data_IF_505355516809
#
_entry.id   IF_505355516809
#
_cell.length_a   1.000
_cell.length_b   1.000
_cell.length_c   1.000
_cell.angle_alpha   90.00
_cell.angle_beta   90.00
_cell.angle_gamma   90.00
#
_symmetry.space_group_name_H-M   'P 1'
#
loop_
_entity.id
_entity.type
_entity.pdbx_description
1 polymer ?
#
# COMPACT_ATOMS: atom_id res chain seq x y z
N UNK A 1 -8.77 18.37 -10.30
CA UNK A 1 -8.17 17.67 -9.32
C UNK A 1 -7.30 16.48 -9.92
N UNK A 2 -6.10 16.81 -9.85
CA UNK A 2 -5.22 15.62 -9.98
C UNK A 2 -4.90 14.68 -8.64
N UNK A 3 -4.88 13.33 -8.08
CA UNK A 3 -4.80 12.47 -7.15
C UNK A 3 -3.86 10.84 -7.50
N UNK A 4 -3.32 10.33 -6.50
CA UNK A 4 -3.17 9.18 -6.66
C UNK A 4 -2.85 8.22 -5.23
N UNK A 5 -3.60 6.90 -5.44
CA UNK A 5 -3.48 5.81 -4.46
C UNK A 5 -2.19 5.33 -4.42
N UNK A 6 -2.08 4.65 -3.06
CA UNK A 6 -0.52 4.13 -2.95
C UNK A 6 -1.01 2.94 -2.18
N UNK A 7 -0.51 1.61 -2.46
CA UNK A 7 -0.67 0.58 -1.89
C UNK A 7 0.53 -0.18 -0.99
N UNK A 8 -0.30 -0.98 0.03
CA UNK A 8 1.33 -1.19 1.18
C UNK A 8 2.07 -1.94 0.40
N UNK A 9 1.64 -3.16 -0.56
CA UNK A 9 3.06 -3.46 -1.14
C UNK A 9 4.06 -2.37 -1.90
N UNK A 10 3.88 -1.49 -1.84
CA UNK A 10 4.34 -0.63 -2.89
C UNK A 10 5.20 0.39 -1.81
N UNK A 11 5.08 0.13 -1.15
CA UNK A 11 5.59 1.30 0.12
C UNK A 11 6.79 0.22 0.79
N UNK A 12 6.64 -1.43 1.23
CA UNK A 12 7.00 -2.30 1.85
C UNK A 12 8.00 -3.11 0.93
N UNK A 13 7.87 -3.20 -0.37
CA UNK A 13 8.46 -4.13 -1.29
C UNK A 13 9.30 -3.69 -2.21
N UNK A 14 10.52 -3.45 -2.54
CA UNK A 14 11.02 -3.69 -4.17
C UNK A 14 11.06 -4.51 -4.76
N UNK A 15 11.65 -4.61 -5.89
CA UNK A 15 11.58 -5.82 -6.60
C UNK A 15 12.47 -7.13 -6.39
N UNK A 16 13.12 -6.39 -5.59
CA UNK A 16 14.41 -8.15 -4.84
C UNK A 16 13.35 -8.85 -4.24
N UNK A 17 12.09 -8.50 -3.79
CA UNK A 17 11.12 -9.17 -2.94
C UNK A 17 10.01 -10.48 -3.99
N UNK A 18 10.63 -10.15 -5.46
CA UNK A 18 10.03 -11.03 -6.53
C UNK A 18 11.06 -12.61 -6.51
N UNK A 19 12.05 -12.54 -5.84
CA UNK A 19 13.43 -12.65 -5.83
C UNK A 19 14.29 -13.56 -4.93
N UNK A 20 13.67 -13.08 -4.00
CA UNK A 20 14.36 -13.64 -2.71
C UNK A 20 14.42 -15.26 -2.26
N UNK A 21 15.00 -15.70 -2.42
CA UNK A 21 15.18 -17.05 -2.45
C UNK A 21 14.73 -18.27 -3.22
N UNK A 22 14.66 -17.09 -4.59
CA UNK A 22 13.70 -18.20 -5.81
C UNK A 22 12.73 -17.14 -6.15
N UNK A 23 11.77 -17.23 -7.15
CA UNK A 23 10.57 -16.89 -7.60
C UNK A 23 9.40 -16.76 -6.75
N UNK A 24 9.17 -15.81 -5.90
CA UNK A 24 7.87 -15.42 -4.88
C UNK A 24 6.60 -14.92 -5.56
N UNK A 25 6.29 -15.86 -5.94
CA UNK A 25 4.61 -15.66 -6.91
C UNK A 25 3.79 -14.17 -6.22
N UNK A 26 3.61 -14.78 -4.51
CA UNK A 26 2.77 -13.78 -3.68
C UNK A 26 2.76 -12.81 -3.62
N UNK A 27 4.21 -12.21 -4.62
CA UNK A 27 4.67 -10.67 -4.21
C UNK A 27 3.99 -10.64 -5.24
N UNK A 28 4.19 -11.12 -6.42
CA UNK A 28 3.55 -10.42 -8.45
C UNK A 28 2.21 -9.69 -7.92
N UNK A 29 2.43 -8.57 -8.69
CA UNK A 29 1.08 -7.92 -8.85
C UNK A 29 1.42 -7.02 -10.28
N UNK A 30 0.53 -6.10 -10.77
CA UNK A 30 0.49 -5.13 -11.60
C UNK A 30 -0.15 -3.64 -11.03
N UNK A 31 0.41 -2.76 -11.03
CA UNK A 31 2.11 -2.92 -11.51
C UNK A 31 2.90 -3.27 -10.96
N UNK A 32 3.87 -4.28 -11.43
CA UNK A 32 5.29 -4.57 -10.78
C UNK A 32 5.92 -4.06 -9.82
N UNK A 33 6.59 -4.58 -8.71
CA UNK A 33 7.40 -4.14 -8.03
C UNK A 33 8.50 -3.34 -8.72
N UNK A 34 9.22 -2.17 -8.50
CA UNK A 34 10.04 -1.88 -9.06
C UNK A 34 11.45 -1.75 -8.18
N UNK A 35 12.61 -0.83 -8.35
CA UNK A 35 14.13 -0.67 -8.05
C UNK A 35 13.58 0.08 -6.55
N UNK A 36 14.09 -0.23 -5.45
CA UNK A 36 14.74 0.61 -4.14
C UNK A 36 14.30 2.39 -4.46
N UNK A 37 14.87 2.84 -5.51
CA UNK A 37 14.72 4.25 -5.38
C UNK A 37 13.28 4.52 -5.99
N UNK A 38 12.32 3.79 -6.58
CA UNK A 38 11.38 4.29 -6.79
C UNK A 38 10.37 3.49 -5.54
N UNK A 39 10.46 2.63 -4.63
CA UNK A 39 9.73 2.38 -3.17
C UNK A 39 10.27 3.48 -2.40
N UNK A 40 11.57 3.76 -2.15
CA UNK A 40 11.57 5.33 -1.47
C UNK A 40 11.10 6.57 -1.92
N UNK A 41 10.89 6.41 -3.27
CA UNK A 41 9.95 7.67 -3.37
C UNK A 41 8.65 7.83 -3.42
N UNK A 42 8.20 6.47 -3.24
CA UNK A 42 6.78 6.35 -2.92
C UNK A 42 6.15 7.03 -1.41
N UNK A 43 7.01 6.00 -0.91
CA UNK A 43 7.28 6.57 0.93
C UNK A 43 7.44 7.73 0.75
N UNK A 44 8.24 8.44 0.39
CA UNK A 44 8.24 10.11 0.56
C UNK A 44 7.50 10.42 0.10
N UNK A 45 6.74 10.51 -1.10
CA UNK A 45 5.36 10.65 -1.55
C UNK A 45 3.99 10.18 -0.25
N UNK A 46 3.74 9.39 0.12
CA UNK A 46 2.56 8.75 0.74
C UNK A 46 2.98 9.81 2.12
N UNK A 47 4.56 9.70 2.83
CA UNK A 47 4.37 10.16 3.77
C UNK A 47 4.32 11.73 4.24
N UNK A 48 4.29 12.44 2.67
CA UNK A 48 4.51 13.71 2.57
C UNK A 48 3.49 14.74 3.36
N UNK A 49 2.35 14.34 3.44
CA UNK A 49 1.46 15.00 4.33
C UNK A 49 0.47 15.76 2.80
N UNK A 50 1.13 15.70 1.71
CA UNK A 50 0.33 16.17 0.60
C UNK A 50 -1.44 15.33 0.42
N UNK A 51 -1.91 16.12 0.35
CA UNK A 51 -3.57 15.94 0.31
C UNK A 51 -3.72 15.18 -1.35
N UNK A 52 -2.68 15.09 -2.23
CA UNK A 52 -2.77 14.49 -3.11
C UNK A 52 -2.56 12.63 -2.83
N UNK A 53 -2.27 12.33 -2.08
CA UNK A 53 -1.65 10.51 -1.87
C UNK A 53 -2.38 10.37 -0.71
N UNK A 54 -3.43 9.39 -1.21
CA UNK A 54 -4.54 8.59 0.12
C UNK A 54 -4.02 6.88 -0.02
N UNK A 55 -4.96 6.53 0.28
CA UNK A 55 -4.88 4.95 0.82
C UNK A 55 -6.16 4.57 -0.56
N UNK A 56 -4.93 3.44 -1.14
CA UNK A 56 -5.59 2.65 -1.63
C UNK A 56 -5.14 0.74 -2.21
N UNK A 57 -5.43 0.10 -1.02
CA UNK A 57 -5.08 -1.00 -1.12
C UNK A 57 -4.63 -1.95 -1.96
N UNK A 58 -5.44 -1.93 -3.23
CA UNK A 58 -5.47 -2.93 -4.72
C UNK A 58 -5.13 -4.09 -3.75
N UNK A 59 -6.36 -4.52 -2.45
CA UNK A 59 -6.31 -6.04 -2.53
C UNK A 59 -6.59 -7.29 -3.19
N UNK A 60 -6.12 -7.96 -4.07
CA UNK A 60 -6.29 -8.56 -5.27
C UNK A 60 -6.13 -10.08 -4.91
N UNK A 61 -7.39 -10.94 -3.81
CA UNK A 61 -7.23 -12.00 -3.96
C UNK A 61 -7.46 -13.08 -4.86
N UNK A 62 -6.19 -14.04 -5.02
CA UNK A 62 -6.42 -14.92 -5.92
C UNK A 62 -6.18 -16.72 -4.94
N UNK A 63 -6.66 -17.66 -5.31
CA UNK A 63 -6.55 -19.40 -4.84
C UNK A 63 -5.35 -19.49 -4.84
N UNK A 64 -4.62 -20.16 -3.76
CA UNK A 64 -2.98 -20.06 -3.80
C UNK A 64 -2.85 -20.57 -5.39
N UNK A 65 -2.97 -21.86 -5.99
CA UNK A 65 -2.98 -22.55 -7.27
C UNK A 65 -2.98 -21.87 -7.98
N UNK A 66 -3.49 -20.58 -8.36
CA UNK A 66 -3.39 -19.69 -9.26
C UNK A 66 -2.30 -18.61 -9.08
N UNK A 67 -2.06 -18.59 -8.22
CA UNK A 67 -0.47 -18.11 -7.85
C UNK A 67 0.92 -18.90 -8.34
N UNK A 68 0.86 -19.96 -7.76
CA UNK A 68 1.45 -20.70 -8.21
C UNK A 68 1.50 -21.69 -8.95
N UNK A 69 1.54 -21.14 -10.46
CA UNK A 69 1.65 -22.00 -11.44
C UNK A 69 2.35 -21.39 -12.63
N UNK A 70 2.65 -21.98 -13.83
CA UNK A 70 3.47 -21.49 -14.48
C UNK A 70 3.27 -19.99 -15.09
N UNK A 71 1.91 -19.72 -15.44
CA UNK A 71 1.50 -18.46 -15.28
C UNK A 71 0.58 -17.52 -14.44
N UNK A 72 1.68 -17.51 -13.20
CA UNK A 72 0.62 -17.25 -11.88
C UNK A 72 0.11 -15.77 -12.29
N UNK A 73 -1.04 -15.73 -11.26
CA UNK A 73 -1.95 -14.66 -11.45
C UNK A 73 -1.32 -13.32 -10.80
N UNK A 74 -1.55 -11.95 -10.99
CA UNK A 74 -1.11 -10.93 -10.66
C UNK A 74 -2.01 -10.54 -9.53
N UNK A 75 -1.36 -10.11 -7.87
CA UNK A 75 -2.29 -9.59 -6.95
C UNK A 75 -1.54 -9.89 -6.29
N UNK A 76 -2.17 -9.00 -4.91
CA UNK A 76 -1.37 -9.24 -3.54
C UNK A 76 -2.55 -8.99 -2.37
N UNK A 77 -3.04 -9.91 -1.84
CA UNK A 77 -3.85 -10.41 -1.05
C UNK A 77 -3.67 -9.74 0.14
N UNK A 78 -3.94 -8.39 0.59
CA UNK A 78 -3.78 -7.38 1.60
C UNK A 78 -4.73 -7.05 2.49
N UNK A 79 -5.80 -6.95 2.33
CA UNK A 79 -6.90 -6.38 3.17
C UNK A 79 -6.77 -6.57 4.96
N UNK A 80 -6.39 -8.03 5.07
CA UNK A 80 -6.37 -8.44 6.11
C UNK A 80 -5.47 -7.67 7.42
N UNK A 81 -4.12 -7.33 6.58
CA UNK A 81 -3.24 -6.63 7.24
C UNK A 81 -2.82 -5.26 6.87
N UNK A 82 -4.02 -4.64 5.89
CA UNK A 82 -3.25 -3.49 5.18
C UNK A 82 -3.11 -2.12 6.29
N UNK A 83 -4.01 -2.16 6.77
CA UNK A 83 -3.98 -0.77 7.97
C UNK A 83 -2.42 -0.67 8.87
N UNK A 84 -2.02 -2.23 9.64
CA UNK A 84 -1.02 -2.05 9.83
C UNK A 84 -0.05 -1.62 9.11
N UNK A 85 0.35 -2.36 7.92
CA UNK A 85 1.31 -2.34 7.34
C UNK A 85 1.35 -0.98 6.67
N UNK A 86 0.56 0.11 6.50
CA UNK A 86 0.76 1.45 6.19
C UNK A 86 1.17 2.21 7.75
N UNK A 87 0.10 2.02 9.09
CA UNK A 87 0.63 2.50 10.20
C UNK A 87 2.43 2.02 10.11
N UNK A 88 2.83 1.04 10.23
CA UNK A 88 4.69 0.75 10.05
C UNK A 88 4.87 1.71 9.27
N UNK A 89 4.90 1.72 8.21
CA UNK A 89 5.78 2.51 6.69
C UNK A 89 5.51 3.68 7.57
N UNK A 90 4.75 4.36 8.16
CA UNK A 90 4.53 5.82 8.73
C UNK A 90 5.39 5.99 9.69
N UNK A 91 5.33 5.22 10.60
CA UNK A 91 5.91 4.93 11.95
C UNK A 91 7.75 5.03 11.47
N UNK A 92 8.01 4.12 10.38
CA UNK A 92 9.39 4.28 9.99
C UNK A 92 10.01 5.32 9.36
N UNK A 93 9.25 6.25 8.75
CA UNK A 93 9.43 7.22 8.35
C UNK A 93 9.07 8.55 8.85
N UNK A 94 8.98 8.26 10.64
CA UNK A 94 8.84 9.51 11.12
C UNK A 94 7.46 10.44 11.01
N UNK A 95 6.76 9.86 10.66
CA UNK A 95 5.62 10.68 10.24
C UNK A 95 3.80 10.09 10.79
N UNK A 96 4.00 9.24 11.50
CA UNK A 96 2.79 8.48 11.73
C UNK A 96 1.95 10.06 12.51
N UNK A 97 1.87 10.45 12.76
CA UNK A 97 1.06 11.90 12.81
C UNK A 97 0.10 12.55 11.66
N UNK A 98 0.85 11.96 10.22
CA UNK A 98 -0.03 12.33 9.20
C UNK A 98 -0.83 11.17 8.17
N UNK A 99 -0.72 9.50 9.04
CA UNK A 99 -0.92 8.70 9.10
C UNK A 99 -2.81 9.08 8.69
N UNK A 100 -3.53 9.26 9.54
CA UNK A 100 -5.04 9.70 9.33
C UNK A 100 -5.53 10.40 8.45
N UNK A 101 -4.71 11.56 7.89
CA UNK A 101 -5.18 12.11 7.02
C UNK A 101 -5.04 11.02 5.12
N UNK A 102 -4.12 10.87 5.61
CA UNK A 102 -3.75 9.77 3.84
C UNK A 102 -4.75 8.64 4.13
N UNK A 103 -5.16 8.22 5.27
CA UNK A 103 -5.99 6.68 5.39
C UNK A 103 -7.25 7.17 5.05
N UNK A 104 -7.70 8.25 5.90
CA UNK A 104 -9.31 8.66 6.16
C UNK A 104 -10.00 9.60 5.71
N UNK A 105 -8.69 11.16 5.36
CA UNK A 105 -9.38 12.32 5.07
C UNK A 105 -9.23 12.80 3.65
N UNK A 106 -8.14 12.17 3.04
CA UNK A 106 -7.91 12.93 1.85
C UNK A 106 -8.16 12.00 0.88
N UNK A 107 -8.64 10.92 1.03
CA UNK A 107 -9.74 10.17 -0.18
C UNK A 107 -10.86 10.85 -0.38
N UNK A 108 -11.82 10.96 1.14
CA UNK A 108 -12.88 11.53 0.84
C UNK A 108 -13.06 12.98 0.40
N UNK A 109 -12.39 13.50 0.91
CA UNK A 109 -12.18 15.12 0.13
C UNK A 109 -11.92 15.41 -1.00
N UNK A 110 -11.03 14.15 -1.93
CA UNK A 110 -10.79 14.49 -3.07
C UNK A 110 -12.25 13.66 -4.13
N UNK A 111 -12.97 12.58 -3.51
CA UNK A 111 -14.30 12.13 -3.99
C UNK A 111 -15.90 13.11 -3.70
N UNK A 112 -15.29 14.20 -3.12
CA UNK A 112 -16.74 14.69 -2.29
C UNK A 112 -17.41 14.39 -1.74
N UNK A 113 -17.01 13.18 -0.74
CA UNK A 113 -17.47 12.22 0.54
C UNK A 113 -17.33 12.88 1.68
N UNK A 114 -18.42 12.41 2.72
CA UNK A 114 -18.54 13.10 3.67
C UNK A 114 -17.47 12.20 4.50
N UNK A 115 -16.20 13.05 5.35
CA UNK A 115 -15.50 11.97 6.45
C UNK A 115 -15.99 11.37 7.09
N UNK A 116 -15.87 9.75 7.45
CA UNK A 116 -16.57 8.93 8.87
C UNK A 116 -15.99 9.53 10.50
N UNK A 117 -17.18 8.80 10.69
CA UNK A 117 -17.24 9.88 12.17
C UNK A 117 -17.19 8.71 12.83
N UNK A 118 -16.60 7.30 12.81
CA UNK A 118 -16.48 6.73 13.40
C UNK A 118 -14.69 6.56 13.41
N UNK A 119 -14.44 5.98 15.02
CA UNK A 119 -13.40 6.08 15.13
C UNK A 119 -12.37 4.49 15.38
N UNK A 120 -11.27 3.74 14.61
CA UNK A 120 -10.03 2.73 15.16
C UNK A 120 -9.50 3.19 16.09
N UNK A 121 -9.15 2.42 16.72
CA UNK A 121 -7.53 2.50 17.66
C UNK A 121 -6.91 0.97 17.10
N UNK A 122 -5.53 1.76 16.99
CA UNK A 122 -4.44 1.18 16.63
C UNK A 122 -3.55 0.78 17.73
N UNK A 123 -2.97 -0.21 18.19
CA UNK A 123 -2.38 -0.45 19.55
C UNK A 123 -1.17 -1.23 18.96
N UNK A 124 -0.03 -0.86 19.45
CA UNK A 124 1.11 -1.68 19.47
C UNK A 124 1.43 -3.30 19.50
#
# INVERSE_FOLDING_TARGET
FVAATVTPQHLLLNRNALFQGGLQPHNYCLPVLKREIHRQAIVSAATSGSKQFFLGTDSAPHEKHQKERPCGCAGIYNAPVALSLYAKVFEEAGALDKLEAFTSFNGPDFYGLPRNTSVITMQK
#
